data_IF_663602512381
#
_entry.id   IF_663602512381
#
_cell.length_a   1.000
_cell.length_b   1.000
_cell.length_c   1.000
_cell.angle_alpha   90.00
_cell.angle_beta   90.00
_cell.angle_gamma   90.00
#
_symmetry.space_group_name_H-M   'P 1'
#
loop_
_entity.id
_entity.type
_entity.pdbx_description
1 polymer ?
#
# COMPACT_ATOMS: atom_id res chain seq x y z
N UNK A 1 11.48 -24.71 -21.13
CA UNK A 1 10.37 -23.34 -21.82
C UNK A 1 9.29 -24.01 -21.32
N UNK A 2 9.03 -23.86 -19.96
CA UNK A 2 7.73 -24.75 -19.70
C UNK A 2 6.43 -23.35 -20.01
N UNK A 3 5.36 -23.53 -21.07
CA UNK A 3 4.26 -23.16 -21.28
C UNK A 3 3.68 -22.66 -20.01
N UNK A 4 4.02 -21.18 -19.85
CA UNK A 4 3.05 -20.12 -19.12
C UNK A 4 1.78 -20.65 -19.55
N UNK A 5 0.65 -20.95 -18.72
CA UNK A 5 -0.37 -20.93 -18.99
C UNK A 5 -0.68 -19.91 -19.64
N UNK A 6 -2.23 -20.24 -20.53
CA UNK A 6 -2.89 -18.82 -21.15
C UNK A 6 -3.48 -18.23 -20.26
N UNK A 7 -3.26 -17.40 -19.53
CA UNK A 7 -3.86 -16.65 -18.36
C UNK A 7 -3.36 -15.03 -18.50
N UNK A 8 -4.05 -14.29 -18.55
CA UNK A 8 -4.44 -12.62 -18.61
C UNK A 8 -4.03 -12.02 -17.16
N UNK A 9 -2.68 -11.51 -17.38
CA UNK A 9 -1.97 -10.85 -15.88
C UNK A 9 -2.64 -9.32 -15.73
N UNK A 10 -2.93 -8.76 -14.60
CA UNK A 10 -2.75 -7.42 -14.17
C UNK A 10 -1.96 -7.24 -13.07
N UNK A 11 -1.12 -5.95 -13.14
CA UNK A 11 -1.16 -5.25 -12.40
C UNK A 11 -1.18 -4.04 -11.78
N UNK A 12 -1.86 -3.45 -10.83
CA UNK A 12 -1.63 -2.10 -10.22
C UNK A 12 -0.82 -1.72 -9.16
N UNK A 13 -0.36 -0.26 -9.20
CA UNK A 13 -0.07 0.63 -8.28
C UNK A 13 -0.84 0.78 -7.35
N UNK A 14 -0.12 0.44 -6.19
CA UNK A 14 -1.49 1.13 -5.16
C UNK A 14 -0.35 2.01 -4.09
N UNK A 15 -1.09 2.73 -3.86
CA UNK A 15 -0.79 4.08 -2.66
C UNK A 15 -0.68 3.48 -1.95
N UNK A 16 0.93 3.09 -1.43
CA UNK A 16 1.33 2.69 -0.23
C UNK A 16 1.12 3.44 0.85
N UNK A 17 1.14 4.68 0.98
CA UNK A 17 0.70 5.58 1.82
C UNK A 17 -0.68 5.79 2.16
N UNK A 18 -1.13 5.21 1.38
CA UNK A 18 -2.82 4.94 1.65
C UNK A 18 -3.82 3.38 1.40
N UNK A 19 -3.32 2.70 2.77
CA UNK A 19 -3.59 1.34 2.63
C UNK A 19 -4.41 0.90 3.00
N UNK A 20 -5.42 1.75 3.46
CA UNK A 20 -6.78 2.15 4.07
C UNK A 20 -7.41 2.35 3.25
N UNK A 21 -7.59 2.96 1.94
CA UNK A 21 -8.28 2.97 0.64
C UNK A 21 -7.61 1.97 0.19
N UNK A 22 -6.97 1.68 -0.29
CA UNK A 22 -6.52 0.70 -1.64
C UNK A 22 -6.58 -0.88 -0.96
N UNK A 23 -6.44 -1.25 0.29
CA UNK A 23 -7.58 -2.38 0.56
C UNK A 23 -9.10 -2.64 0.31
N UNK A 24 -9.43 -1.28 0.35
CA UNK A 24 -10.87 -1.69 0.11
C UNK A 24 -10.88 -2.29 -1.49
N UNK A 25 -10.44 -1.68 -2.29
CA UNK A 25 -10.12 -1.93 -4.13
C UNK A 25 -9.70 -3.83 -3.63
N UNK A 26 -8.52 -4.17 -3.23
CA UNK A 26 -8.22 -5.81 -3.01
C UNK A 26 -8.82 -6.30 -2.41
N UNK A 27 -9.53 -5.72 -1.66
CA UNK A 27 -11.11 -6.55 -0.92
C UNK A 27 -12.40 -6.61 -2.16
N UNK A 28 -12.54 -5.94 -2.81
CA UNK A 28 -13.20 -6.29 -3.28
C UNK A 28 -13.25 -7.05 -4.71
N UNK A 29 -11.65 -6.66 -5.16
CA UNK A 29 -11.00 -7.63 -5.85
C UNK A 29 -11.69 -8.90 -5.53
N UNK A 30 -11.09 -9.32 -4.36
CA UNK A 30 -10.89 -11.20 -3.96
C UNK A 30 -12.55 -11.39 -3.52
N UNK A 31 -13.07 -10.59 -3.20
CA UNK A 31 -14.99 -10.96 -2.96
C UNK A 31 -15.18 -11.32 -4.06
N UNK A 32 -15.12 -10.50 -5.29
CA UNK A 32 -15.83 -10.75 -6.73
C UNK A 32 -15.43 -11.50 -7.48
N UNK A 33 -14.55 -12.22 -7.49
CA UNK A 33 -13.89 -12.94 -7.93
C UNK A 33 -12.88 -14.20 -7.94
N UNK A 34 -13.87 -15.19 -8.04
CA UNK A 34 -13.77 -16.60 -7.36
C UNK A 34 -12.46 -16.94 -7.76
N UNK A 35 -11.65 -18.09 -6.80
CA UNK A 35 -10.64 -18.63 -6.97
C UNK A 35 -10.33 -19.70 -7.85
N UNK A 36 -11.65 -19.90 -8.33
CA UNK A 36 -11.20 -20.90 -10.43
C UNK A 36 -11.34 -20.02 -11.49
N UNK A 37 -11.36 -18.71 -11.20
CA UNK A 37 -11.01 -17.46 -12.54
C UNK A 37 -10.00 -16.96 -11.58
N UNK A 38 -9.93 -16.11 -10.84
CA UNK A 38 -8.51 -15.56 -10.59
C UNK A 38 -7.34 -16.58 -9.63
N UNK A 39 -6.74 -17.47 -11.07
CA UNK A 39 -5.56 -18.31 -10.38
C UNK A 39 -4.39 -17.75 -9.48
N UNK A 40 -4.48 -16.58 -9.22
CA UNK A 40 -3.12 -15.85 -8.41
C UNK A 40 -3.57 -14.73 -8.45
N UNK A 41 -2.71 -14.27 -6.58
CA UNK A 41 -2.90 -12.55 -7.11
C UNK A 41 -1.77 -12.31 -5.63
N UNK A 42 -1.12 -11.53 -5.49
CA UNK A 42 -0.13 -10.90 -4.52
C UNK A 42 -0.22 -9.66 -4.85
N UNK A 43 0.51 -9.23 -3.42
CA UNK A 43 1.13 -7.99 -3.11
C UNK A 43 2.39 -7.99 -3.22
N UNK A 44 3.22 -6.71 -4.13
CA UNK A 44 4.68 -6.87 -3.79
C UNK A 44 4.95 -5.22 -2.97
N UNK A 45 5.73 -5.44 -2.01
CA UNK A 45 6.41 -4.54 -0.94
C UNK A 45 7.37 -3.88 -1.15
N UNK A 46 7.49 -2.57 -1.79
CA UNK A 46 9.12 -1.84 -1.55
C UNK A 46 8.49 -1.08 -0.41
N UNK A 47 9.93 -1.57 0.61
CA UNK A 47 9.97 -0.72 1.90
C UNK A 47 10.96 0.57 2.25
N UNK A 48 11.43 0.93 1.23
CA UNK A 48 12.58 1.73 0.74
C UNK A 48 12.02 2.99 0.72
N UNK A 49 12.53 3.82 2.18
CA UNK A 49 12.67 5.21 2.25
C UNK A 49 12.11 6.25 1.30
N UNK A 50 13.20 5.91 0.24
CA UNK A 50 13.51 6.54 -0.61
C UNK A 50 12.55 6.41 -2.13
N UNK A 51 11.66 5.34 -2.42
CA UNK A 51 11.03 4.76 -3.19
C UNK A 51 9.91 3.66 -2.77
N UNK A 52 9.01 4.47 -1.96
CA UNK A 52 8.07 3.16 -1.38
C UNK A 52 7.11 2.63 -2.56
N UNK A 53 7.13 1.60 -2.97
CA UNK A 53 6.16 0.64 -3.67
C UNK A 53 5.41 0.04 -3.39
N UNK A 54 4.41 -0.23 -3.70
CA UNK A 54 3.06 -1.15 -3.65
C UNK A 54 2.10 -1.84 -4.74
N UNK A 55 2.54 -3.31 -5.30
CA UNK A 55 2.25 -3.44 -6.52
C UNK A 55 0.78 -4.21 -5.86
N UNK A 56 0.02 -4.56 -6.00
CA UNK A 56 -1.09 -5.67 -6.15
C UNK A 56 -1.26 -6.03 -8.09
N UNK A 57 -0.98 -7.99 -8.05
CA UNK A 57 -0.80 -8.54 -9.27
C UNK A 57 -1.77 -9.53 -9.15
N UNK A 58 -2.43 -9.78 -10.21
CA UNK A 58 -3.59 -10.96 -10.56
C UNK A 58 -3.29 -11.39 -11.64
N UNK A 59 -3.75 -12.86 -11.73
CA UNK A 59 -3.68 -13.67 -12.50
C UNK A 59 -5.04 -14.41 -12.96
N UNK A 60 -5.55 -14.45 -14.20
CA UNK A 60 -7.01 -14.82 -14.22
C UNK A 60 -6.24 -16.17 -15.40
N UNK A 61 -7.20 -17.17 -15.55
CA UNK A 61 -7.31 -18.60 -16.33
C UNK A 61 -7.66 -17.95 -17.85
N UNK A 62 -9.11 -17.09 -17.54
CA UNK A 62 -9.79 -17.03 -19.03
C UNK A 62 -10.74 -15.79 -18.53
N UNK A 63 -11.55 -15.65 -19.65
CA UNK A 63 -12.55 -14.49 -19.53
C UNK A 63 -12.45 -13.04 -18.74
N UNK A 64 -11.38 -12.22 -18.92
CA UNK A 64 -11.43 -11.20 -18.16
C UNK A 64 -12.58 -9.78 -18.35
N UNK A 65 -13.18 -10.28 -19.46
CA UNK A 65 -14.47 -8.87 -20.29
C UNK A 65 -15.00 -8.42 -18.75
N UNK A 66 -15.05 -9.46 -18.21
CA UNK A 66 -15.78 -9.04 -16.87
C UNK A 66 -15.74 -8.36 -16.04
N UNK A 67 -14.21 -8.82 -15.64
CA UNK A 67 -13.78 -8.19 -14.67
C UNK A 67 -13.01 -6.26 -15.15
N UNK A 68 -12.49 -6.40 -16.32
CA UNK A 68 -12.53 -4.72 -17.53
C UNK A 68 -13.95 -4.28 -17.18
N UNK A 69 -14.81 -4.54 -17.24
CA UNK A 69 -16.18 -3.98 -17.26
C UNK A 69 -16.81 -3.76 -16.11
N UNK A 70 -16.37 -4.74 -14.66
CA UNK A 70 -16.42 -4.18 -13.09
C UNK A 70 -15.16 -3.09 -12.94
N UNK A 71 -14.16 -3.81 -12.94
CA UNK A 71 -12.80 -2.15 -12.99
C UNK A 71 -13.21 -0.90 -13.61
N UNK A 72 -13.51 -0.65 -14.89
CA UNK A 72 -14.37 0.34 -15.28
C UNK A 72 -15.45 1.44 -14.70
N UNK A 73 -16.28 0.34 -13.98
CA UNK A 73 -17.42 0.70 -13.41
C UNK A 73 -17.12 1.46 -11.97
N UNK A 74 -16.62 0.42 -11.58
CA UNK A 74 -15.92 0.77 -9.77
C UNK A 74 -14.86 1.38 -9.34
N UNK A 75 -14.29 1.16 -10.57
CA UNK A 75 -12.94 1.79 -9.87
C UNK A 75 -12.09 2.47 -11.16
N UNK A 76 -13.01 3.62 -11.84
CA UNK A 76 -12.42 4.24 -13.30
C UNK A 76 -10.67 4.98 -13.13
N UNK A 77 -10.55 4.79 -12.15
CA UNK A 77 -9.44 5.38 -11.92
C UNK A 77 -7.86 4.58 -11.53
N UNK A 78 -8.55 3.18 -11.78
CA UNK A 78 -7.74 2.23 -11.50
C UNK A 78 -7.18 2.23 -12.62
N UNK A 79 -5.83 2.17 -13.07
CA UNK A 79 -4.77 2.31 -14.27
C UNK A 79 -3.94 0.86 -14.09
N UNK A 80 -3.77 0.07 -15.15
CA UNK A 80 -2.59 -1.23 -15.10
C UNK A 80 -1.58 -0.06 -15.05
N UNK A 81 -0.68 -0.92 -14.17
CA UNK A 81 0.73 -0.10 -14.83
C UNK A 81 1.52 -1.17 -15.88
N UNK A 82 1.72 -0.66 -16.88
CA UNK A 82 1.88 -1.24 -17.83
C UNK A 82 3.61 -1.45 -18.33
N UNK A 83 4.36 -0.23 -17.41
CA UNK A 83 5.80 -0.49 -17.55
C UNK A 83 6.65 -1.37 -16.72
N UNK A 84 5.83 -1.84 -16.05
CA UNK A 84 6.66 -3.09 -15.19
C UNK A 84 5.96 -4.35 -15.10
N UNK A 85 7.24 -5.37 -16.00
CA UNK A 85 6.62 -7.10 -16.17
C UNK A 85 7.18 -7.33 -14.78
N UNK A 86 7.02 -8.39 -15.31
CA UNK A 86 6.05 -9.53 -13.84
C UNK A 86 7.52 -10.17 -13.58
N UNK A 87 8.69 -10.47 -14.45
CA UNK A 87 9.95 -11.10 -14.45
C UNK A 87 10.42 -10.07 -13.72
N UNK A 88 10.55 -8.50 -13.65
CA UNK A 88 11.21 -7.60 -12.85
C UNK A 88 10.44 -7.64 -11.59
N UNK A 89 9.92 -8.06 -11.12
CA UNK A 89 9.16 -7.95 -10.20
C UNK A 89 9.54 -9.03 -8.96
N UNK A 90 9.47 -10.84 -9.46
CA UNK A 90 10.51 -11.42 -9.07
C UNK A 90 11.94 -11.37 -8.82
N UNK A 91 12.45 -11.19 -10.05
CA UNK A 91 13.82 -10.66 -9.44
C UNK A 91 13.93 -9.87 -8.51
N UNK A 92 13.19 -8.69 -8.39
CA UNK A 92 12.93 -7.39 -7.05
C UNK A 92 12.63 -8.75 -5.98
N UNK A 93 11.82 -9.22 -5.67
CA UNK A 93 11.85 -10.86 -4.50
C UNK A 93 12.88 -11.27 -4.25
N UNK A 94 13.71 -12.06 -5.09
CA UNK A 94 14.49 -12.73 -5.18
C UNK A 94 15.49 -11.73 -4.51
N UNK A 95 16.05 -10.96 -4.94
CA UNK A 95 17.06 -9.93 -4.83
C UNK A 95 16.82 -9.10 -3.29
N UNK A 96 15.63 -9.29 -2.85
CA UNK A 96 15.04 -8.98 -1.23
C UNK A 96 14.58 -7.91 -1.21
N UNK A 97 14.57 -6.79 -2.75
CA UNK A 97 14.08 -5.55 -2.75
C UNK A 97 12.66 -5.56 -2.66
N UNK A 98 11.97 -6.29 -2.80
CA UNK A 98 10.28 -6.41 -2.48
C UNK A 98 9.89 -7.43 -1.14
N UNK A 99 9.44 -7.50 -0.31
CA UNK A 99 8.68 -7.54 0.62
C UNK A 99 7.68 -8.50 -0.66
N UNK A 100 7.14 -9.74 -0.19
CA UNK A 100 6.02 -10.27 -1.15
C UNK A 100 5.51 -11.62 -0.37
N UNK A 101 3.72 -11.28 -0.80
CA UNK A 101 2.81 -12.12 -0.41
C UNK A 101 1.69 -12.28 -1.34
N UNK A 102 1.10 -13.86 -0.60
CA UNK A 102 0.18 -14.51 -2.10
C UNK A 102 -0.91 -15.44 -1.49
N UNK A 103 -1.33 -15.24 -0.61
CA UNK A 103 -2.20 -15.47 0.27
C UNK A 103 -3.40 -14.27 0.28
N UNK A 104 -4.21 -13.99 -0.14
CA UNK A 104 -5.26 -12.45 0.06
C UNK A 104 -6.08 -13.40 0.92
N UNK A 105 -6.65 -13.40 1.31
CA UNK A 105 -8.39 -13.58 1.76
C UNK A 105 -8.51 -12.54 2.38
N UNK A 106 -10.02 -11.72 1.55
CA UNK A 106 -10.14 -10.84 2.21
C UNK A 106 -10.88 -10.45 3.71
N UNK A 107 -10.44 -11.58 4.28
CA UNK A 107 -10.47 -11.52 5.76
C UNK A 107 -9.22 -11.14 6.70
N UNK A 108 -8.34 -10.98 5.87
CA UNK A 108 -6.77 -11.15 6.44
C UNK A 108 -6.11 -9.74 5.95
N UNK A 109 -6.98 -9.29 5.23
CA UNK A 109 -6.64 -7.81 4.53
C UNK A 109 -5.77 -6.64 5.71
N UNK A 110 -6.96 -6.58 6.64
CA UNK A 110 -6.72 -6.12 7.88
C UNK A 110 -4.81 -5.92 8.60
N UNK A 111 -4.73 -7.49 8.67
CA UNK A 111 -3.62 -8.05 9.05
C UNK A 111 -2.32 -7.58 7.82
N UNK A 112 -2.75 -7.89 6.67
CA UNK A 112 -1.63 -7.86 5.70
C UNK A 112 -1.36 -6.41 5.07
N UNK A 113 -2.23 -5.52 5.43
CA UNK A 113 -1.66 -4.24 4.63
C UNK A 113 -2.10 -3.27 5.78
N UNK A 114 -1.61 -3.23 7.33
CA UNK A 114 -2.08 -2.51 7.89
C UNK A 114 -1.80 -0.59 8.14
N UNK A 115 -2.61 -0.21 8.38
CA UNK A 115 -2.34 1.29 8.70
C UNK A 115 -1.20 1.68 9.24
N UNK A 116 -1.12 1.14 10.33
CA UNK A 116 0.44 1.22 11.07
C UNK A 116 1.31 0.07 10.81
N UNK A 117 2.92 0.79 11.36
CA UNK A 117 3.74 -0.37 10.90
C UNK A 117 3.94 -1.17 11.32
N UNK A 118 4.30 -2.42 10.61
CA UNK A 118 4.21 -3.39 11.21
C UNK A 118 3.98 -5.06 10.14
N UNK A 119 4.55 -5.81 10.23
CA UNK A 119 4.48 -7.46 9.26
C UNK A 119 5.46 -6.79 8.26
N UNK A 120 4.57 -6.75 6.75
CA UNK A 120 5.07 -6.22 5.88
C UNK A 120 5.57 -5.16 5.65
N UNK A 121 4.87 -4.27 6.25
CA UNK A 121 5.07 -2.73 6.03
C UNK A 121 5.55 -1.86 6.82
N UNK A 122 6.53 -1.37 6.56
CA UNK A 122 7.91 -0.49 7.90
C UNK A 122 7.48 0.90 7.77
N UNK A 123 6.58 1.32 7.73
CA UNK A 123 6.40 2.99 7.06
C UNK A 123 4.60 2.71 7.07
N UNK A 124 4.22 3.59 8.22
CA UNK A 124 2.61 4.42 8.56
C UNK A 124 1.73 4.79 7.08
N UNK A 125 0.84 4.85 7.44
CA UNK A 125 -0.39 5.33 6.41
C UNK A 125 -0.34 6.79 6.50
N UNK A 126 0.00 7.59 5.41
CA UNK A 126 0.26 9.18 5.37
C UNK A 126 -0.63 9.99 6.05
N UNK A 127 -1.91 9.33 6.58
CA UNK A 127 -2.99 10.31 7.82
C UNK A 127 -2.33 10.16 9.29
N UNK A 128 -1.76 8.91 9.48
CA UNK A 128 -1.11 8.36 10.43
C UNK A 128 0.10 9.46 11.32
N UNK A 129 1.42 9.48 10.03
CA UNK A 129 2.09 9.96 10.08
C UNK A 129 1.84 11.87 9.59
N UNK A 130 1.00 12.41 9.27
CA UNK A 130 0.79 13.75 9.24
C UNK A 130 0.14 14.19 10.52
N UNK A 131 -0.96 12.85 10.85
CA UNK A 131 -1.15 13.32 12.87
C UNK A 131 0.09 13.45 13.49
N UNK A 132 0.95 12.37 13.24
CA UNK A 132 1.89 12.51 14.33
C UNK A 132 2.82 13.82 14.09
N UNK A 133 2.78 14.44 13.20
CA UNK A 133 4.07 15.57 13.20
C UNK A 133 3.39 16.83 13.42
N UNK A 134 1.77 16.75 13.33
CA UNK A 134 1.08 17.62 13.71
C UNK A 134 0.90 17.67 14.98
N UNK A 135 1.24 17.06 16.10
CA UNK A 135 1.14 16.56 17.47
C UNK A 135 2.67 16.93 18.12
N UNK A 136 3.71 16.58 17.09
CA UNK A 136 5.29 16.70 17.43
C UNK A 136 5.45 18.69 17.64
N UNK A 137 4.58 18.80 16.26
CA UNK A 137 4.59 20.55 16.29
C UNK A 137 4.32 21.72 17.25
N UNK A 138 2.95 20.74 17.51
CA UNK A 138 2.33 21.59 18.33
C UNK A 138 2.86 21.60 19.90
N UNK A 139 3.50 19.99 20.13
CA UNK A 139 4.18 20.05 21.80
C UNK A 139 5.48 21.14 21.90
N UNK A 140 6.32 20.72 20.35
CA UNK A 140 7.10 22.36 20.30
C UNK A 140 7.13 23.40 20.62
N UNK A 141 5.70 23.87 20.10
CA UNK A 141 5.76 25.11 20.30
C UNK A 141 5.10 25.82 21.63
N UNK A 142 4.54 24.75 22.33
CA UNK A 142 3.88 24.93 23.73
C UNK A 142 5.38 25.29 24.41
N UNK A 143 6.34 23.92 24.20
CA UNK A 143 7.44 23.93 25.16
C UNK A 143 8.42 25.56 24.65
N UNK A 144 8.36 25.95 23.80
CA UNK A 144 8.94 27.05 23.11
C UNK A 144 8.24 28.43 24.22
N UNK A 145 7.22 28.69 23.69
CA UNK A 145 6.52 29.28 24.61
C UNK A 145 6.47 29.23 25.98
N UNK A 146 6.21 28.37 26.30
CA UNK A 146 6.84 28.37 27.76
C UNK A 146 8.43 28.59 28.46
N UNK A 147 9.23 28.61 27.71
CA UNK A 147 10.68 28.87 27.46
C UNK A 147 10.61 30.63 27.55
N UNK A 148 10.40 31.09 26.61
CA UNK A 148 10.16 32.51 26.37
C UNK A 148 9.28 33.26 27.72
N UNK A 149 8.27 32.77 27.83
CA UNK A 149 7.75 32.96 29.26
C UNK A 149 8.43 32.95 30.87
N UNK A 150 9.03 32.01 30.71
CA UNK A 150 10.04 31.77 31.75
C UNK A 150 11.28 32.99 32.23
N UNK A 151 11.70 33.12 30.69
CA UNK A 151 13.03 34.24 30.46
C UNK A 151 12.47 35.73 30.78
N UNK A 152 10.59 36.11 30.19
CA UNK A 152 10.21 37.28 30.20
C UNK A 152 10.14 37.45 31.93
N UNK A 153 9.47 36.47 32.67
CA UNK A 153 9.42 36.62 33.83
C UNK A 153 10.72 36.87 35.31
N UNK A 154 11.90 35.84 34.29
CA UNK A 154 13.22 36.41 35.05
C UNK A 154 13.50 37.83 34.99
N UNK A 155 13.69 38.31 33.38
CA UNK A 155 13.58 39.96 33.39
C UNK A 155 12.91 40.59 33.96
N UNK A 156 11.73 40.66 33.96
CA UNK A 156 10.65 41.15 35.10
C UNK A 156 10.78 41.45 36.44
N UNK A 157 11.90 40.48 37.64
CA UNK A 157 12.01 40.21 38.66
C UNK A 157 13.39 40.68 38.97
N UNK A 158 14.43 41.34 37.99
CA UNK A 158 15.86 42.32 38.78
C UNK A 158 15.70 43.54 38.23
#
# INVERSE_FOLDING_TARGET
MSSLAEGKYYLFALDYGNRKEERKFVSDVLKNFDPGKLTGCALYINNNPYNLELYFSLNFSEDDEFFESWLSRNYPHKTRAYNLFIDDLFIGAANKSYNVTSYLEPEVLDIMMPSTPGGLFLIADREILNLECISLYTSHQATVNLAIFADELVIHRT
#
